data_IF_715028376570
#
_entry.id   IF_715028376570
#
_cell.length_a   1.000
_cell.length_b   1.000
_cell.length_c   1.000
_cell.angle_alpha   90.00
_cell.angle_beta   90.00
_cell.angle_gamma   90.00
#
_symmetry.space_group_name_H-M   'P 1'
#
loop_
_entity.id
_entity.type
_entity.pdbx_description
1 polymer ?
#
# COMPACT_ATOMS: atom_id res chain seq x y z
N UNK A 1 22.93 -5.51 -9.34
CA UNK A 1 22.31 -4.30 -8.64
C UNK A 1 20.79 -4.68 -7.81
N UNK A 2 20.88 -4.96 -7.16
CA UNK A 2 19.24 -5.30 -6.66
C UNK A 2 18.65 -4.40 -6.86
N UNK A 3 18.80 -2.90 -6.89
CA UNK A 3 17.60 -2.34 -7.46
C UNK A 3 17.12 -2.18 -8.51
N UNK A 4 17.63 -2.89 -9.48
CA UNK A 4 16.79 -2.75 -10.77
C UNK A 4 15.46 -4.18 -10.75
N UNK A 5 15.61 -4.75 -10.37
CA UNK A 5 14.57 -5.85 -9.61
C UNK A 5 13.13 -5.29 -8.81
N UNK A 6 13.91 -4.73 -8.02
CA UNK A 6 12.86 -3.46 -6.82
C UNK A 6 11.99 -2.72 -8.09
N UNK A 7 12.59 -1.73 -8.71
CA UNK A 7 11.36 -1.18 -10.01
C UNK A 7 10.97 -1.84 -11.15
N UNK A 8 11.47 -2.59 -11.03
CA UNK A 8 10.81 -3.43 -12.20
C UNK A 8 9.37 -3.96 -11.85
N UNK A 9 9.64 -4.69 -10.43
CA UNK A 9 8.25 -5.23 -9.92
C UNK A 9 7.33 -4.31 -9.09
N UNK A 10 8.19 -3.09 -8.65
CA UNK A 10 6.93 -1.61 -8.22
C UNK A 10 6.13 -1.61 -10.00
N UNK A 11 7.10 -1.18 -11.32
CA UNK A 11 5.93 -1.19 -12.39
C UNK A 11 4.84 -1.93 -12.52
N UNK A 12 5.24 -3.89 -12.61
CA UNK A 12 4.36 -4.63 -12.78
C UNK A 12 3.10 -4.69 -11.37
N UNK A 13 3.38 -4.51 -10.25
CA UNK A 13 2.71 -3.61 -9.37
C UNK A 13 1.47 -2.63 -9.71
N UNK A 14 1.89 -1.68 -9.88
CA UNK A 14 1.51 -0.29 -10.23
C UNK A 14 0.70 -1.29 -11.40
N UNK A 15 1.08 -1.65 -12.54
CA UNK A 15 -0.07 -2.08 -13.95
C UNK A 15 -0.86 -3.13 -13.15
N UNK A 16 -0.78 -4.52 -12.38
CA UNK A 16 -1.33 -5.35 -11.78
C UNK A 16 -2.61 -3.95 -11.15
N UNK A 17 -2.83 -3.25 -10.22
CA UNK A 17 -3.20 -2.37 -9.46
C UNK A 17 -4.21 -1.29 -10.35
N UNK A 18 -3.36 -0.76 -11.68
CA UNK A 18 -4.55 -0.47 -12.31
C UNK A 18 -5.22 -1.24 -13.12
N UNK A 19 -4.93 -1.78 -13.71
CA UNK A 19 -6.11 -3.24 -13.92
C UNK A 19 -6.99 -3.71 -13.14
N UNK A 20 -7.06 -4.09 -11.77
CA UNK A 20 -7.70 -4.59 -10.32
C UNK A 20 -8.65 -3.61 -10.85
N UNK A 21 -8.41 -1.78 -10.57
CA UNK A 21 -9.45 -1.04 -10.22
C UNK A 21 -10.36 -0.71 -11.50
N UNK A 22 -9.75 -1.03 -12.53
CA UNK A 22 -10.79 -0.92 -14.10
C UNK A 22 -11.53 -1.82 -14.00
N UNK A 23 -10.86 -2.87 -13.86
CA UNK A 23 -11.57 -4.41 -13.61
C UNK A 23 -13.10 -4.25 -12.56
N UNK A 24 -12.57 -3.39 -11.68
CA UNK A 24 -13.59 -3.22 -9.93
C UNK A 24 -13.35 -4.64 -9.19
N UNK A 25 -11.97 -4.88 -9.81
CA UNK A 25 -11.42 -6.50 -8.57
C UNK A 25 -11.16 -6.00 -7.53
N UNK A 26 -11.94 -5.01 -6.83
CA UNK A 26 -11.01 -4.35 -5.44
C UNK A 26 -10.87 -5.61 -4.72
N UNK A 27 -11.02 -6.50 -4.37
CA UNK A 27 -10.62 -7.23 -3.46
C UNK A 27 -8.51 -7.76 -3.84
N UNK A 28 -8.60 -7.54 -5.87
CA UNK A 28 -7.15 -7.96 -5.67
C UNK A 28 -6.67 -6.61 -5.92
N UNK A 29 -7.29 -5.44 -5.70
CA UNK A 29 -6.29 -4.11 -5.63
C UNK A 29 -5.69 -4.18 -4.17
N UNK A 30 -6.89 -4.09 -3.42
CA UNK A 30 -6.05 -4.16 -2.04
C UNK A 30 -4.95 -5.51 -1.67
N UNK A 31 -4.93 -6.89 -2.04
CA UNK A 31 -4.21 -7.40 -2.46
C UNK A 31 -2.76 -7.20 -2.57
N UNK A 32 -2.88 -6.18 -3.65
CA UNK A 32 -1.87 -5.28 -4.78
C UNK A 32 -1.12 -4.49 -3.62
N UNK A 33 -1.83 -3.81 -3.23
CA UNK A 33 -1.37 -2.41 -2.20
C UNK A 33 -0.74 -2.96 -1.04
N UNK A 34 -1.36 -4.49 -0.47
CA UNK A 34 -0.37 -4.76 0.83
C UNK A 34 0.89 -4.98 0.16
N UNK A 35 1.37 -5.90 -0.67
CA UNK A 35 2.17 -6.42 -1.13
C UNK A 35 3.24 -5.18 -1.71
N UNK A 36 2.68 -4.21 -3.07
CA UNK A 36 3.10 -2.84 -2.90
C UNK A 36 3.97 -1.92 -1.49
N UNK A 37 3.12 -2.29 -0.32
CA UNK A 37 3.47 -1.81 0.70
C UNK A 37 4.61 -1.97 1.40
N UNK A 38 4.63 -3.54 1.08
CA UNK A 38 5.89 -4.31 1.90
C UNK A 38 6.97 -4.15 0.90
N UNK A 39 6.95 -3.85 -0.32
CA UNK A 39 7.77 -3.42 -1.03
C UNK A 39 8.57 -1.90 -0.92
N UNK A 40 7.56 -0.88 -0.95
CA UNK A 40 7.88 0.51 -0.28
C UNK A 40 8.43 0.36 1.18
N UNK A 41 8.38 -0.47 2.35
CA UNK A 41 9.48 -0.70 3.14
C UNK A 41 10.48 -1.11 2.89
N UNK A 42 10.43 -2.24 1.94
CA UNK A 42 12.04 -2.50 2.07
C UNK A 42 13.31 -1.39 1.25
N UNK A 43 12.16 -0.64 0.61
CA UNK A 43 12.63 0.25 -0.62
C UNK A 43 13.30 1.62 0.47
N UNK A 44 12.51 1.73 2.13
CA UNK A 44 12.77 2.98 2.70
C UNK A 44 11.82 3.79 2.79
N UNK A 45 10.91 3.89 1.59
CA UNK A 45 9.16 4.55 1.74
C UNK A 45 8.64 4.07 2.96
N UNK A 46 8.96 4.30 3.91
CA UNK A 46 8.57 3.67 5.15
C UNK A 46 6.82 4.04 5.64
N UNK A 47 6.78 5.49 5.08
CA UNK A 47 5.48 5.82 5.70
C UNK A 47 4.41 5.82 5.33
N UNK A 48 4.93 5.44 3.63
CA UNK A 48 4.00 5.38 2.35
C UNK A 48 3.35 3.86 2.99
N UNK A 49 4.36 3.20 2.83
CA UNK A 49 4.18 1.70 3.25
C UNK A 49 3.13 1.48 4.27
N UNK A 50 3.31 2.41 5.37
CA UNK A 50 2.22 2.35 6.47
C UNK A 50 1.29 2.99 6.44
N UNK A 51 0.93 4.09 5.44
CA UNK A 51 -0.36 4.73 5.49
C UNK A 51 -1.16 3.76 4.60
N UNK A 52 -0.56 3.42 3.09
CA UNK A 52 -1.49 2.12 2.43
C UNK A 52 -1.77 0.63 3.64
N UNK A 53 -1.37 0.07 4.33
CA UNK A 53 -1.32 -1.08 4.75
C UNK A 53 -2.78 -0.47 5.98
N UNK A 54 -2.38 0.93 6.35
CA UNK A 54 -3.30 1.30 7.66
C UNK A 54 -4.95 1.57 6.65
N UNK A 55 -4.89 1.65 5.14
CA UNK A 55 -5.58 1.85 4.06
C UNK A 55 -6.65 0.70 4.16
N UNK A 56 -5.99 -0.58 3.95
CA UNK A 56 -6.23 -1.40 3.36
C UNK A 56 -6.87 -2.37 4.82
N UNK A 57 -6.50 -2.18 6.28
CA UNK A 57 -7.42 -2.94 6.82
C UNK A 57 -8.38 -2.07 7.55
N UNK A 58 -8.59 -0.98 7.02
CA UNK A 58 -9.56 -0.37 7.19
C UNK A 58 -11.42 -0.60 6.18
N UNK A 59 -10.41 -0.97 4.74
CA UNK A 59 -11.67 -0.72 3.89
C UNK A 59 -12.50 -2.42 4.15
N UNK A 60 -13.65 -2.13 3.79
CA UNK A 60 -14.91 -3.26 4.21
C UNK A 60 -14.60 -4.49 3.27
N UNK A 61 -14.14 -3.87 2.42
CA UNK A 61 -14.13 -5.11 1.28
C UNK A 61 -12.34 -6.21 1.53
N UNK A 62 -11.61 -5.76 2.25
CA UNK A 62 -10.40 -6.71 2.72
C UNK A 62 -11.07 -7.74 3.43
N UNK A 63 -10.26 -8.85 2.80
CA UNK A 63 -10.49 -10.12 3.40
C UNK A 63 -9.65 -10.73 4.44
N UNK A 64 -9.65 -11.95 5.39
CA UNK A 64 -8.76 -11.77 6.25
C UNK A 64 -7.37 -12.05 6.39
N UNK A 65 -7.28 -13.16 5.18
CA UNK A 65 -5.71 -13.23 4.75
C UNK A 65 -5.06 -11.55 4.59
N UNK A 66 -5.22 -10.73 3.50
CA UNK A 66 -5.21 -9.54 2.97
C UNK A 66 -5.20 -8.54 4.38
N UNK A 67 -5.49 -8.26 5.26
CA UNK A 67 -5.79 -7.96 6.68
C UNK A 67 -4.78 -8.27 7.55
N UNK A 68 -4.86 -9.59 7.66
CA UNK A 68 -3.80 -10.00 8.45
C UNK A 68 -2.36 -9.58 8.26
N UNK A 69 -1.83 -9.63 6.48
CA UNK A 69 -0.64 -8.83 6.15
C UNK A 69 -0.39 -7.96 6.19
N UNK A 70 -1.43 -7.21 6.09
CA UNK A 70 -1.42 -5.58 6.52
C UNK A 70 -1.17 -5.35 7.32
N UNK A 71 -1.91 -5.65 8.99
CA UNK A 71 -1.84 -5.55 10.49
C UNK A 71 -0.26 -5.58 10.72
N UNK A 72 0.09 -6.81 10.23
CA UNK A 72 1.59 -7.29 10.45
C UNK A 72 2.68 -6.29 10.02
N UNK A 73 2.32 -5.83 8.61
CA UNK A 73 2.92 -4.95 8.21
C UNK A 73 3.23 -3.47 8.91
N UNK A 74 2.05 -3.10 9.57
CA UNK A 74 2.01 -2.35 10.49
C UNK A 74 2.43 -2.23 11.71
N UNK A 75 2.38 -3.77 12.56
CA UNK A 75 3.02 -3.90 13.29
C UNK A 75 5.04 -4.00 13.68
N UNK A 76 5.11 -4.29 11.91
CA UNK A 76 7.17 -3.97 11.96
C UNK A 76 7.05 -2.21 11.69
N UNK A 77 6.38 -1.56 10.98
CA UNK A 77 6.68 -0.45 10.59
C UNK A 77 6.64 0.65 11.60
N UNK A 78 5.19 0.63 12.34
CA UNK A 78 5.08 1.34 14.10
C UNK A 78 6.46 1.96 14.17
N UNK A 79 7.24 0.86 14.91
CA UNK A 79 8.48 1.20 16.08
C UNK A 79 9.67 2.34 14.89
N UNK A 80 9.37 2.15 13.54
CA UNK A 80 10.25 3.07 12.72
C UNK A 80 9.93 4.55 12.96
N UNK A 81 8.79 5.21 13.69
CA UNK A 81 8.16 6.55 13.65
C UNK A 81 8.00 6.82 15.52
N UNK A 82 7.95 7.50 15.98
CA UNK A 82 7.52 8.39 16.88
C UNK A 82 5.70 7.99 17.00
N UNK A 83 5.39 7.79 18.38
CA UNK A 83 4.46 7.32 18.45
C UNK A 83 3.16 7.91 18.00
N UNK A 84 3.14 9.64 18.08
CA UNK A 84 2.59 10.55 17.45
C UNK A 84 2.61 10.61 15.65
N UNK A 85 3.74 10.41 15.34
CA UNK A 85 3.77 10.42 13.58
C UNK A 85 3.17 9.12 13.12
N UNK A 86 3.27 7.88 13.79
CA UNK A 86 2.18 6.77 13.33
C UNK A 86 1.14 6.88 13.61
N UNK A 87 0.88 7.37 14.55
CA UNK A 87 -0.95 7.49 14.83
C UNK A 87 -0.91 8.08 13.66
N UNK A 88 -0.80 9.67 13.36
CA UNK A 88 -1.08 10.23 12.38
C UNK A 88 -0.97 9.44 10.44
N UNK A 89 0.10 8.69 10.36
CA UNK A 89 0.36 8.29 9.28
C UNK A 89 -1.03 7.21 9.31
N UNK A 90 -1.36 6.53 10.24
CA UNK A 90 -2.26 5.33 10.39
C UNK A 90 -3.70 5.85 10.12
N UNK A 91 -4.02 7.24 10.90
CA UNK A 91 -5.23 7.52 10.69
C UNK A 91 -5.29 8.42 9.38
N UNK A 92 -4.11 9.01 8.42
CA UNK A 92 -4.55 9.34 7.34
C UNK A 92 -5.19 8.00 6.43
N UNK A 93 -4.26 7.23 6.40
CA UNK A 93 -4.77 5.88 5.74
C UNK A 93 -6.35 5.42 6.16
N UNK A 94 -6.45 4.92 7.11
CA UNK A 94 -7.91 4.96 7.52
C UNK A 94 -8.64 5.43 6.76
N UNK A 95 -8.67 6.98 6.86
CA UNK A 95 -9.66 7.94 6.45
C UNK A 95 -9.41 8.05 4.73
N UNK A 96 -8.20 7.28 3.97
CA UNK A 96 -8.03 7.53 2.68
C UNK A 96 -9.00 6.52 2.05
N UNK A 97 -9.53 7.34 0.98
CA UNK A 97 -10.32 6.12 -0.14
C UNK A 97 -9.69 5.61 -1.31
N UNK A 98 -9.56 3.95 -1.58
CA UNK A 98 -8.79 3.39 -2.13
C UNK A 98 -8.52 4.03 -3.55
N UNK A 99 -9.51 4.68 -4.65
CA UNK A 99 -9.32 5.48 -5.49
C UNK A 99 -8.58 6.63 -5.54
N UNK A 100 -8.87 7.15 -4.28
CA UNK A 100 -7.46 8.42 -4.54
C UNK A 100 -6.04 7.72 -4.18
N UNK A 101 -6.07 6.75 -3.45
CA UNK A 101 -4.64 6.66 -3.26
C UNK A 101 -3.98 5.75 -4.05
N UNK A 102 -4.91 4.80 -5.23
CA UNK A 102 -4.77 4.13 -6.65
C UNK A 102 -4.29 5.38 -7.45
N UNK A 103 -5.00 6.68 -7.85
CA UNK A 103 -4.97 7.68 -8.32
C UNK A 103 -3.79 8.56 -7.82
N UNK A 104 -3.49 8.66 -6.92
CA UNK A 104 -1.82 9.16 -6.47
C UNK A 104 -0.47 8.12 -6.44
N UNK A 105 -0.45 6.95 -6.47
CA UNK A 105 0.17 6.07 -7.26
C UNK A 105 0.52 5.86 -8.77
N UNK A 106 -0.49 6.11 -9.51
CA UNK A 106 0.10 6.19 -10.73
C UNK A 106 0.16 7.41 -10.81
N UNK A 107 -0.19 8.66 -10.57
CA UNK A 107 0.46 9.75 -10.82
C UNK A 107 1.50 9.89 -10.67
N UNK A 108 2.79 9.47 -9.40
CA UNK A 108 3.52 9.25 -9.16
C UNK A 108 4.71 8.55 -10.26
N UNK A 109 3.84 7.48 -10.54
CA UNK A 109 4.58 6.30 -11.38
C UNK A 109 4.74 7.04 -12.60
N UNK A 110 3.81 7.66 -13.29
CA UNK A 110 3.83 8.34 -14.67
C UNK A 110 3.10 7.44 -15.25
N UNK A 111 2.23 7.03 -14.37
CA UNK A 111 1.17 6.24 -15.38
C UNK A 111 -0.78 5.96 -15.30
N UNK A 112 -0.34 7.51 -14.96
CA UNK A 112 -2.07 8.30 -14.93
C UNK A 112 -2.42 8.16 -16.10
#
# INVERSE_FOLDING_TARGET
AETGDFERAAAYMIDGLKTAMESRAVIVALSTLVAMSALLAKAGSKAAALEYAALVTHHPSTDGQTGEMADKLIEQLRPDFSPQEADAIIQRGKNSELKEVVSRILVESGQA
#
